data_IF_402821838229
#
_entry.id   IF_402821838229
#
_cell.length_a   1.000
_cell.length_b   1.000
_cell.length_c   1.000
_cell.angle_alpha   90.00
_cell.angle_beta   90.00
_cell.angle_gamma   90.00
#
_symmetry.space_group_name_H-M   'P 1'
#
loop_
_entity.id
_entity.type
_entity.pdbx_description
1 polymer ?
#
# COMPACT_ATOMS: atom_id res chain seq x y z
N UNK A 1 7.77 24.92 -7.87
CA UNK A 1 7.08 24.62 -6.57
C UNK A 1 6.45 23.09 -6.54
N UNK A 2 5.23 23.13 -7.67
CA UNK A 2 4.92 21.99 -7.93
C UNK A 2 5.60 20.70 -8.65
N UNK A 3 7.01 21.39 -9.37
CA UNK A 3 7.50 20.11 -9.72
C UNK A 3 8.30 19.79 -8.69
N UNK A 4 8.63 20.57 -8.20
CA UNK A 4 9.65 19.81 -6.72
C UNK A 4 8.67 18.56 -5.69
N UNK A 5 7.29 19.31 -5.58
CA UNK A 5 6.34 18.82 -4.33
C UNK A 5 6.21 17.42 -5.39
N UNK A 6 5.76 16.91 -6.68
CA UNK A 6 5.79 15.56 -7.32
C UNK A 6 6.66 15.15 -7.62
N UNK A 7 8.21 15.50 -7.55
CA UNK A 7 9.20 14.40 -7.67
C UNK A 7 9.46 13.90 -6.33
N UNK A 8 9.44 15.14 -5.27
CA UNK A 8 9.49 14.16 -4.17
C UNK A 8 8.07 13.19 -3.38
N UNK A 9 7.12 13.65 -4.18
CA UNK A 9 5.81 12.37 -3.82
C UNK A 9 7.02 11.04 -4.97
N UNK A 10 7.04 11.26 -5.61
CA UNK A 10 7.51 10.46 -6.78
C UNK A 10 8.67 9.51 -5.80
N UNK A 11 9.26 10.41 -5.21
CA UNK A 11 10.32 9.19 -4.36
C UNK A 11 10.31 8.55 -3.24
N UNK A 12 9.12 9.28 -2.75
CA UNK A 12 8.56 8.27 -1.46
C UNK A 12 7.56 7.26 -1.81
N UNK A 13 6.62 7.47 -3.20
CA UNK A 13 6.52 6.08 -3.09
C UNK A 13 7.54 4.98 -3.97
N UNK A 14 8.66 5.38 -4.89
CA UNK A 14 9.44 4.53 -5.10
C UNK A 14 10.24 3.40 -3.85
N UNK A 15 10.18 4.54 -2.56
CA UNK A 15 11.04 4.11 -1.50
C UNK A 15 10.13 3.03 -0.83
N UNK A 16 8.73 3.10 -0.70
CA UNK A 16 7.26 2.40 -0.33
C UNK A 16 7.41 0.96 -1.18
N UNK A 17 7.67 1.30 -2.51
CA UNK A 17 7.72 0.21 -3.12
C UNK A 17 8.86 -0.76 -3.07
N UNK A 18 9.53 -0.08 -2.89
CA UNK A 18 11.21 -0.62 -2.55
C UNK A 18 11.15 -1.76 -1.29
N UNK A 19 10.85 -0.51 -0.41
CA UNK A 19 10.58 -1.72 1.11
C UNK A 19 9.20 -2.76 0.69
N UNK A 20 8.46 -2.69 0.53
CA UNK A 20 7.23 -3.59 0.25
C UNK A 20 7.50 -4.72 -0.71
N UNK A 21 8.40 -4.83 -1.66
CA UNK A 21 9.21 -6.05 -2.81
C UNK A 21 10.27 -6.33 -1.56
N UNK A 22 10.84 -5.84 -1.16
CA UNK A 22 12.05 -6.38 0.47
C UNK A 22 10.99 -7.60 1.17
N UNK A 23 9.93 -6.45 1.89
CA UNK A 23 9.29 -7.32 2.57
C UNK A 23 8.84 -8.58 1.98
N UNK A 24 8.00 -8.77 0.60
CA UNK A 24 7.56 -9.76 -0.49
C UNK A 24 9.07 -11.09 0.20
N UNK A 25 10.06 -10.68 -0.36
CA UNK A 25 11.32 -10.98 -0.89
C UNK A 25 12.00 -12.26 0.17
N UNK A 26 11.68 -11.34 1.91
CA UNK A 26 11.74 -11.70 3.19
C UNK A 26 10.90 -12.77 3.86
N UNK A 27 9.48 -12.22 2.93
CA UNK A 27 8.39 -13.35 3.05
C UNK A 27 8.72 -14.99 2.11
N UNK A 28 9.17 -15.15 1.17
CA UNK A 28 10.02 -16.15 0.67
C UNK A 28 11.22 -17.13 1.10
N UNK A 29 11.80 -15.95 1.52
CA UNK A 29 13.02 -16.52 2.36
C UNK A 29 12.77 -16.83 3.87
N UNK A 30 11.91 -16.80 4.25
CA UNK A 30 10.89 -16.94 6.02
C UNK A 30 11.84 -16.19 6.63
N UNK A 31 12.51 -15.04 6.51
CA UNK A 31 12.78 -13.80 7.36
C UNK A 31 11.88 -12.90 7.67
N UNK A 32 11.28 -13.05 9.04
CA UNK A 32 9.98 -12.61 9.13
C UNK A 32 10.69 -11.22 9.68
N UNK A 33 11.77 -11.24 10.48
CA UNK A 33 11.71 -10.13 11.89
C UNK A 33 12.14 -8.48 11.05
N UNK A 34 12.84 -8.88 10.05
CA UNK A 34 13.01 -7.19 9.41
C UNK A 34 11.76 -6.41 9.31
N UNK A 35 10.73 -7.04 8.73
CA UNK A 35 9.73 -6.25 8.73
C UNK A 35 8.85 -5.62 9.68
N UNK A 36 9.26 -6.05 10.63
CA UNK A 36 8.98 -4.99 12.21
C UNK A 36 9.61 -3.68 12.75
N UNK A 37 11.09 -3.84 11.85
CA UNK A 37 11.91 -2.58 11.96
C UNK A 37 10.96 -1.83 10.82
N UNK A 38 10.64 -2.08 10.08
CA UNK A 38 10.63 -1.54 8.36
C UNK A 38 9.07 -1.13 8.29
N UNK A 39 8.26 -1.01 9.60
CA UNK A 39 6.93 -1.06 9.81
C UNK A 39 6.96 0.78 9.95
N UNK A 40 7.62 1.31 10.62
CA UNK A 40 7.87 2.37 11.33
C UNK A 40 8.41 3.54 10.44
N UNK A 41 9.25 3.36 9.24
CA UNK A 41 9.85 3.84 8.33
C UNK A 41 8.27 3.74 7.26
N UNK A 42 7.88 2.81 6.92
CA UNK A 42 6.87 3.00 5.98
C UNK A 42 5.79 3.59 6.68
N UNK A 43 5.29 3.55 7.99
CA UNK A 43 4.30 4.59 8.33
C UNK A 43 4.95 6.19 8.62
N UNK A 44 6.52 6.75 8.68
CA UNK A 44 6.20 7.40 8.52
C UNK A 44 7.15 8.10 6.78
N UNK A 45 7.03 7.00 5.66
CA UNK A 45 6.86 7.31 4.47
C UNK A 45 5.45 7.72 4.01
N UNK A 46 4.42 7.11 4.19
CA UNK A 46 3.02 7.40 4.32
C UNK A 46 2.58 8.56 4.54
N UNK A 47 3.05 9.15 5.34
CA UNK A 47 2.43 9.99 6.36
C UNK A 47 3.30 11.40 5.20
N UNK A 48 4.77 11.39 5.59
CA UNK A 48 4.70 12.19 4.34
C UNK A 48 4.96 12.45 2.91
N UNK A 49 4.29 11.22 2.31
CA UNK A 49 3.37 11.42 1.04
C UNK A 49 2.02 11.75 0.87
N UNK A 50 1.55 11.57 1.81
CA UNK A 50 0.17 12.05 2.17
C UNK A 50 0.20 13.65 2.37
N UNK A 51 0.85 14.17 3.09
CA UNK A 51 1.22 15.63 3.22
C UNK A 51 1.59 16.20 1.81
N UNK A 52 2.60 15.34 1.13
CA UNK A 52 2.80 16.06 0.02
C UNK A 52 1.77 16.01 -1.26
N UNK A 53 1.20 15.34 -1.34
CA UNK A 53 -0.15 14.67 -2.15
C UNK A 53 -1.13 16.16 -1.72
N UNK A 54 -1.17 16.58 -0.21
CA UNK A 54 -2.31 17.65 -0.04
C UNK A 54 -1.33 18.97 0.01
N UNK A 55 -0.40 19.17 0.12
CA UNK A 55 0.36 20.34 -0.57
C UNK A 55 0.41 20.23 -2.82
N UNK A 56 0.22 19.31 -3.17
CA UNK A 56 -0.35 19.02 -5.01
C UNK A 56 -1.48 19.48 -5.10
N UNK A 57 -2.25 19.02 -4.00
CA UNK A 57 -3.69 19.40 -4.32
C UNK A 57 -3.76 20.92 -4.19
N UNK A 58 -3.53 21.37 -3.32
CA UNK A 58 -3.80 22.86 -2.77
C UNK A 58 -2.67 23.32 -3.94
N UNK A 59 -1.82 23.65 -4.59
CA UNK A 59 -0.75 23.82 -5.55
C UNK A 59 -1.77 23.91 -7.00
N UNK A 60 -2.41 22.97 -7.36
CA UNK A 60 -3.04 22.60 -8.28
C UNK A 60 -4.37 23.33 -8.43
N UNK A 61 -5.04 23.39 -7.14
CA UNK A 61 -6.07 24.07 -6.89
C UNK A 61 -5.69 25.74 -7.05
N UNK A 62 -4.86 26.29 -6.69
CA UNK A 62 -4.48 27.54 -6.80
C UNK A 62 -4.45 28.25 -7.90
N UNK A 63 -4.28 27.20 -8.66
CA UNK A 63 -3.53 27.48 -10.19
C UNK A 63 -4.89 27.57 -11.13
N UNK A 64 -5.96 26.72 -10.45
CA UNK A 64 -7.09 26.59 -11.71
C UNK A 64 -8.08 27.98 -10.69
N UNK A 65 -7.47 28.38 -9.70
CA UNK A 65 -8.61 29.65 -9.20
C UNK A 65 -7.47 30.89 -10.00
N UNK A 66 -6.19 30.88 -9.90
CA UNK A 66 -5.72 32.15 -10.91
C UNK A 66 -6.64 32.28 -12.22
N UNK A 67 -6.38 30.90 -13.25
CA UNK A 67 -6.75 30.82 -14.85
C UNK A 67 -7.62 30.11 -14.69
N UNK A 68 -8.89 30.52 -13.90
CA UNK A 68 -10.94 29.74 -13.80
C UNK A 68 -11.12 29.24 -15.80
N UNK A 69 -10.73 29.84 -16.52
CA UNK A 69 -11.04 29.74 -18.23
C UNK A 69 -10.22 28.62 -18.31
N UNK A 70 -8.76 28.47 -18.49
CA UNK A 70 -8.24 27.71 -18.93
C UNK A 70 -7.99 25.99 -18.35
N UNK A 71 -8.12 24.71 -18.62
CA UNK A 71 -8.15 23.70 -18.23
C UNK A 71 -6.75 23.61 -17.75
N UNK A 72 -6.51 22.45 -16.42
CA UNK A 72 -5.35 21.99 -16.20
C UNK A 72 -4.32 21.70 -17.20
N UNK A 73 -4.88 20.96 -18.02
CA UNK A 73 -4.04 20.62 -18.65
C UNK A 73 -2.97 21.86 -19.99
N UNK A 74 -3.44 22.87 -19.87
CA UNK A 74 -2.64 24.07 -20.22
C UNK A 74 -2.31 24.54 -19.36
N UNK A 75 -2.48 24.76 -17.96
CA UNK A 75 -1.48 25.42 -16.54
C UNK A 75 -0.27 24.49 -16.51
N UNK A 76 -0.65 23.16 -17.10
CA UNK A 76 0.44 22.39 -16.57
C UNK A 76 1.88 22.73 -17.56
N UNK A 77 2.97 22.69 -17.31
CA UNK A 77 4.28 22.72 -18.64
C UNK A 77 4.43 21.12 -18.79
N UNK A 78 5.06 19.87 -19.89
CA UNK A 78 5.02 19.27 -20.48
C UNK A 78 5.83 18.31 -19.35
N UNK A 79 7.06 18.58 -18.30
CA UNK A 79 7.45 18.06 -17.02
C UNK A 79 6.48 17.97 -16.41
N UNK A 80 5.63 18.86 -16.15
CA UNK A 80 4.55 18.20 -14.75
C UNK A 80 3.75 17.44 -15.42
N UNK A 81 3.31 17.04 -16.20
CA UNK A 81 2.25 16.29 -17.33
C UNK A 81 2.86 15.51 -16.74
N UNK A 82 4.01 14.79 -17.16
CA UNK A 82 5.23 13.23 -17.28
C UNK A 82 5.12 13.40 -15.52
N UNK A 83 5.16 13.80 -14.66
CA UNK A 83 5.68 13.71 -13.61
C UNK A 83 3.94 13.45 -12.98
N UNK A 84 3.33 13.69 -13.61
CA UNK A 84 1.88 13.50 -12.60
C UNK A 84 1.34 12.12 -13.16
N UNK A 85 1.68 11.76 -14.38
CA UNK A 85 1.69 10.31 -15.05
C UNK A 85 2.30 9.61 -14.46
N UNK A 86 3.80 9.88 -14.24
CA UNK A 86 4.37 9.15 -13.28
C UNK A 86 4.01 8.75 -11.63
N UNK A 87 3.33 9.64 -11.25
CA UNK A 87 2.99 9.29 -10.01
C UNK A 87 1.45 8.50 -10.14
N UNK A 88 0.49 8.25 -11.29
CA UNK A 88 -0.31 7.54 -11.42
C UNK A 88 0.24 6.27 -11.54
N UNK A 89 1.12 6.33 -12.15
CA UNK A 89 1.72 4.75 -12.90
C UNK A 89 2.13 4.00 -10.98
N UNK A 90 2.68 5.18 -10.61
CA UNK A 90 3.69 4.93 -9.25
C UNK A 90 2.83 4.19 -8.10
N UNK A 91 1.68 5.04 -7.52
CA UNK A 91 0.26 4.82 -7.10
C UNK A 91 -0.12 3.25 -7.43
N UNK A 92 -0.26 2.82 -8.45
CA UNK A 92 -0.93 1.78 -9.31
C UNK A 92 0.34 0.55 -9.25
N UNK A 93 0.99 0.85 -9.06
CA UNK A 93 2.65 -0.28 -8.69
C UNK A 93 2.27 -0.23 -7.39
N UNK A 94 2.53 0.66 -6.72
CA UNK A 94 2.25 0.47 -4.86
C UNK A 94 1.45 -0.16 -4.59
N UNK A 95 0.08 0.04 -5.25
CA UNK A 95 -1.08 -0.91 -4.54
C UNK A 95 -1.00 -2.20 -5.27
N UNK A 96 -0.62 -2.41 -6.64
CA UNK A 96 -0.47 -4.22 -7.18
C UNK A 96 0.52 -4.71 -5.86
N UNK A 97 1.70 -3.89 -5.74
CA UNK A 97 3.04 -4.88 -4.91
C UNK A 97 2.57 -5.15 -3.46
N UNK A 98 1.57 -4.17 -2.60
CA UNK A 98 0.63 -4.05 -1.46
C UNK A 98 0.20 -5.06 -1.19
N UNK A 99 -1.02 -5.09 -2.50
CA UNK A 99 -1.69 -6.19 -2.51
C UNK A 99 -1.18 -7.71 -2.53
N UNK A 100 0.20 -8.17 -3.25
CA UNK A 100 0.90 -9.21 -3.14
C UNK A 100 1.31 -9.37 -1.61
N UNK A 101 1.80 -8.40 -1.40
CA UNK A 101 2.60 -8.83 0.18
C UNK A 101 1.77 -9.19 0.70
N UNK A 102 -0.07 -8.99 1.03
CA UNK A 102 -0.71 -9.07 2.18
C UNK A 102 -1.23 -10.48 1.68
N UNK A 103 -1.02 -10.82 0.19
CA UNK A 103 -1.76 -12.12 0.07
C UNK A 103 -0.80 -13.64 0.39
N UNK A 104 0.17 -13.01 0.48
CA UNK A 104 1.68 -14.11 0.95
C UNK A 104 1.54 -13.87 2.97
N UNK A 105 1.25 -12.75 3.34
CA UNK A 105 1.19 -12.60 4.69
C UNK A 105 0.10 -13.38 5.76
N UNK A 106 -1.56 -13.29 4.49
CA UNK A 106 -2.34 -14.08 5.14
C UNK A 106 -1.97 -15.82 4.68
N UNK A 107 -1.45 -15.61 3.72
CA UNK A 107 -0.88 -17.80 3.10
C UNK A 107 -0.50 -17.97 4.27
N UNK A 108 1.16 -17.44 4.66
CA UNK A 108 1.95 -17.56 5.81
C UNK A 108 1.37 -18.06 6.94
N UNK A 109 0.12 -16.76 7.61
CA UNK A 109 -0.72 -17.27 8.53
C UNK A 109 -1.30 -17.88 8.64
N UNK A 110 -2.52 -18.42 7.34
CA UNK A 110 -3.14 -19.48 7.65
C UNK A 110 -2.17 -21.23 7.40
N UNK A 111 -1.08 -20.94 6.99
CA UNK A 111 -0.33 -21.84 7.00
C UNK A 111 0.06 -22.60 8.49
N UNK A 112 0.78 -21.67 8.91
CA UNK A 112 1.17 -21.74 10.61
C UNK A 112 -0.16 -22.12 11.44
N UNK A 113 -0.91 -21.53 10.89
CA UNK A 113 -2.36 -21.98 12.06
C UNK A 113 -2.85 -23.69 11.43
N UNK A 114 -3.32 -23.45 10.29
CA UNK A 114 -3.00 -25.44 10.28
C UNK A 114 -2.12 -26.21 10.41
N UNK A 115 -0.60 -25.66 10.51
CA UNK A 115 0.25 -26.45 11.47
C UNK A 115 0.05 -26.95 12.64
N UNK A 116 -0.19 -25.86 13.47
CA UNK A 116 -0.18 -25.47 14.95
C UNK A 116 -1.61 -26.57 15.15
N UNK A 117 -2.93 -26.34 14.24
CA UNK A 117 -4.02 -27.24 14.94
C UNK A 117 -3.91 -28.87 14.60
N UNK A 118 -2.60 -29.35 13.93
CA UNK A 118 -2.24 -30.53 13.24
C UNK A 118 -1.58 -31.03 14.49
N UNK A 119 -0.65 -29.94 15.03
CA UNK A 119 0.73 -30.39 16.07
C UNK A 119 0.25 -30.37 17.73
N UNK A 120 -0.70 -29.26 18.00
CA UNK A 120 -2.01 -29.85 18.68
C UNK A 120 -3.21 -29.91 19.14
N UNK A 121 -3.60 -30.64 18.26
CA UNK A 121 -4.81 -31.07 17.96
C UNK A 121 -5.80 -30.93 19.04
N UNK A 122 -6.42 -29.91 19.32
CA UNK A 122 -6.85 -29.87 20.81
C UNK A 122 -8.01 -30.81 20.37
N UNK A 123 -7.79 -31.65 21.39
CA UNK A 123 -8.93 -32.78 21.35
C UNK A 123 -10.34 -32.32 22.26
N UNK A 124 -11.34 -31.98 21.41
CA UNK A 124 -12.35 -31.28 21.31
C UNK A 124 -13.08 -32.65 21.70
N UNK A 125 -13.56 -33.38 23.13
CA UNK A 125 -13.94 -34.14 23.96
C UNK A 125 -15.31 -33.65 24.28
N UNK A 126 -16.35 -33.29 23.65
CA UNK A 126 -18.28 -33.45 24.10
C UNK A 126 -18.20 -31.48 24.00
N UNK A 127 -19.52 -32.01 23.38
CA UNK A 127 -20.79 -30.79 23.54
C UNK A 127 -20.01 -29.13 22.64
N UNK A 128 -20.59 -29.44 21.44
CA UNK A 128 -21.42 -28.23 20.88
C UNK A 128 -20.68 -27.64 19.90
N UNK A 129 -20.30 -27.60 19.03
CA UNK A 129 -19.37 -26.59 17.94
C UNK A 129 -20.24 -25.11 17.84
N UNK A 130 -19.32 -24.06 17.84
CA UNK A 130 -19.42 -22.93 17.38
C UNK A 130 -17.98 -22.48 17.28
N UNK A 131 -17.15 -23.22 16.56
CA UNK A 131 -15.72 -22.65 15.74
C UNK A 131 -16.65 -21.90 14.39
N UNK A 132 -17.77 -22.69 13.66
CA UNK A 132 -17.83 -21.31 12.63
C UNK A 132 -17.87 -19.86 13.06
N UNK A 133 -16.86 -19.77 12.76
CA UNK A 133 -15.85 -17.90 12.58
C UNK A 133 -15.78 -18.46 10.94
N UNK A 134 -17.09 -18.55 10.51
CA UNK A 134 -17.21 -18.64 9.32
C UNK A 134 -16.46 -17.27 8.46
N UNK A 135 -15.56 -17.78 7.54
CA UNK A 135 -14.79 -16.49 6.95
C UNK A 135 -16.13 -15.67 6.14
N UNK A 136 -16.47 -15.04 6.58
CA UNK A 136 -17.92 -14.09 6.16
C UNK A 136 -16.94 -12.72 5.68
N UNK A 137 -15.71 -13.00 4.86
CA UNK A 137 -14.87 -11.87 4.31
C UNK A 137 -14.79 -12.01 3.02
N UNK A 138 -15.36 -13.11 2.25
CA UNK A 138 -15.91 -13.55 0.59
C UNK A 138 -17.32 -13.08 0.53
N UNK A 139 -18.02 -12.99 0.72
CA UNK A 139 -19.16 -12.42 -0.06
C UNK A 139 -18.56 -11.19 -1.20
N UNK A 140 -18.75 -11.80 -2.53
CA UNK A 140 -18.61 -11.13 -3.34
C UNK A 140 -20.31 -10.25 -3.23
N UNK A 141 -20.30 -9.28 -3.49
CA UNK A 141 -21.82 -8.81 -3.83
C UNK A 141 -21.48 -8.88 -5.67
N UNK A 142 -22.13 -9.19 -6.37
CA UNK A 142 -22.83 -9.01 -8.06
C UNK A 142 -24.04 -8.47 -7.83
#
# INVERSE_FOLDING_TARGET
MLSFQLQSAIKELDALIALSLEDIENIKEAKHNPQFDRLSIKEEKIKSFEHKKAMIDHEISKLMTQEPIKPLSELLDEEQHQQLETLKLRLNTLRMVNQQYAKMVLSVGAFFNTLLEKIMPTQMHGYRSVATRDSAFLEVRA
#
